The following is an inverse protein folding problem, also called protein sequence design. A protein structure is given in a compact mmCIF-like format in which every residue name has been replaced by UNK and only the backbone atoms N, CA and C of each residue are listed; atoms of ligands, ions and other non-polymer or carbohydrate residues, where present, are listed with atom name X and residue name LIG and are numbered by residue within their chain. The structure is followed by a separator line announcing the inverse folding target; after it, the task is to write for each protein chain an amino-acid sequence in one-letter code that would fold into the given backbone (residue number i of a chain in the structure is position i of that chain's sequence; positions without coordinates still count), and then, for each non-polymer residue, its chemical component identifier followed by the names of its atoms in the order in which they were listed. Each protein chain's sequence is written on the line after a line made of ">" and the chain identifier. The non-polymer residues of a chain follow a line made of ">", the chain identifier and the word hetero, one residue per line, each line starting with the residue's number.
data_IF_545636854362
#
_entry.id   IF_545636854362
#
_cell.length_a   1.000
_cell.length_b   1.000
_cell.length_c   1.000
_cell.angle_alpha   90.00
_cell.angle_beta   90.00
_cell.angle_gamma   90.00
#
_symmetry.space_group_name_H-M   'P 1'
#
loop_
_entity.id
_entity.type
_entity.pdbx_description
1 polymer ?
#
# COMPACT_ATOMS: atom_id res chain seq x y z
N UNK A 1 -8.14 -15.06 -16.70
CA UNK A 1 -8.28 -15.26 -15.42
C UNK A 1 -7.04 -15.41 -15.03
N UNK A 2 -5.49 -15.89 -15.55
CA UNK A 2 -4.58 -15.69 -15.21
C UNK A 2 -3.59 -14.78 -15.11
N UNK A 3 -3.97 -13.43 -15.94
CA UNK A 3 -3.80 -12.04 -15.52
C UNK A 3 -3.83 -11.08 -14.13
N UNK A 4 -5.05 -11.42 -14.14
CA UNK A 4 -5.53 -11.14 -12.77
C UNK A 4 -4.88 -11.67 -11.42
N UNK A 5 -4.70 -13.06 -11.49
CA UNK A 5 -4.03 -13.96 -10.21
C UNK A 5 -2.54 -13.03 -10.38
N UNK A 6 -2.14 -12.98 -11.38
CA UNK A 6 -0.83 -12.30 -11.78
C UNK A 6 -0.60 -11.39 -11.31
N UNK A 7 -0.89 -10.07 -11.43
CA UNK A 7 -1.27 -9.05 -11.05
C UNK A 7 -1.59 -8.80 -9.06
N UNK A 8 -2.45 -9.72 -9.24
CA UNK A 8 -2.98 -9.66 -7.73
C UNK A 8 -1.51 -10.40 -6.82
N UNK A 9 -0.84 -10.88 -7.35
CA UNK A 9 0.23 -11.83 -6.80
C UNK A 9 1.67 -10.86 -7.20
N UNK A 10 1.25 -10.37 -7.75
CA UNK A 10 2.15 -9.38 -7.99
C UNK A 10 2.00 -7.52 -7.24
N UNK A 11 1.13 -7.07 -6.64
CA UNK A 11 0.44 -6.49 -5.40
C UNK A 11 0.63 -6.90 -4.60
N UNK A 12 0.82 -8.48 -3.98
CA UNK A 12 1.19 -9.21 -2.29
C UNK A 12 2.63 -9.18 -2.11
N UNK A 13 3.43 -9.25 -3.16
CA UNK A 13 4.37 -8.82 -3.18
C UNK A 13 5.05 -7.57 -2.37
N UNK A 14 4.70 -6.32 -2.97
CA UNK A 14 4.94 -5.15 -3.06
C UNK A 14 4.19 -4.59 -1.22
N UNK A 15 2.99 -4.99 -1.16
CA UNK A 15 1.94 -4.74 -0.18
C UNK A 15 2.24 -5.92 1.22
N UNK A 16 1.99 -7.01 0.89
CA UNK A 16 2.32 -7.88 2.36
C UNK A 16 3.47 -8.30 2.79
N UNK A 17 4.53 -8.49 1.52
CA UNK A 17 5.57 -9.10 1.91
C UNK A 17 6.61 -8.07 1.54
N UNK A 18 6.08 -6.70 1.79
CA UNK A 18 7.62 -5.55 1.66
C UNK A 18 8.60 -6.06 0.70
N UNK A 19 8.01 -6.23 0.09
CA UNK A 19 9.48 -6.38 -1.80
C UNK A 19 9.09 -4.78 -2.26
N UNK A 20 10.32 -4.36 -2.07
CA UNK A 20 10.69 -3.07 -2.94
C UNK A 20 10.39 -3.09 -4.33
N UNK A 21 9.20 -1.83 -4.54
CA UNK A 21 9.21 -1.61 -5.65
C UNK A 21 10.36 -1.71 -6.99
N UNK A 22 11.59 -1.58 -6.95
CA UNK A 22 12.80 -2.09 -7.31
C UNK A 22 13.19 -3.86 -7.92
N UNK A 23 12.45 -4.57 -7.01
CA UNK A 23 12.42 -6.04 -7.31
C UNK A 23 11.66 -6.48 -8.27
N UNK A 24 10.42 -5.80 -9.17
CA UNK A 24 10.63 -6.14 -10.35
C UNK A 24 11.10 -6.10 -11.46
N UNK A 25 11.87 -4.70 -11.39
CA UNK A 25 13.24 -4.97 -12.29
C UNK A 25 14.06 -5.53 -12.00
N UNK A 26 14.74 -6.29 -11.09
CA UNK A 26 15.51 -7.31 -11.02
C UNK A 26 15.78 -8.17 -12.46
N UNK A 27 17.46 -8.20 -12.39
CA UNK A 27 16.97 -9.77 -13.34
C UNK A 27 17.09 -10.99 -12.79
N UNK A 28 16.48 -11.49 -11.76
CA UNK A 28 16.41 -12.72 -11.16
C UNK A 28 14.92 -13.02 -10.92
N UNK A 29 14.09 -11.60 -10.76
CA UNK A 29 12.53 -11.27 -11.07
C UNK A 29 12.16 -11.77 -12.58
N UNK A 30 13.04 -10.95 -13.90
CA UNK A 30 12.85 -11.03 -15.31
C UNK A 30 12.95 -12.20 -15.59
N UNK A 31 13.77 -12.74 -14.84
CA UNK A 31 14.64 -14.64 -15.57
C UNK A 31 13.76 -15.54 -15.20
N UNK A 32 13.41 -15.47 -14.07
CA UNK A 32 12.19 -16.76 -13.87
C UNK A 32 10.72 -16.37 -13.95
N UNK A 33 10.37 -14.93 -14.44
CA UNK A 33 8.77 -15.05 -14.64
C UNK A 33 8.71 -14.74 -16.31
N UNK A 34 9.64 -14.64 -17.11
CA UNK A 34 9.80 -14.49 -18.21
C UNK A 34 8.87 -15.34 -18.80
N UNK A 35 9.16 -16.60 -19.19
CA UNK A 35 8.81 -18.08 -19.28
C UNK A 35 7.21 -18.18 -19.25
N UNK A 36 6.59 -17.53 -18.35
CA UNK A 36 5.28 -17.33 -17.70
C UNK A 36 4.06 -16.37 -18.36
N UNK A 37 4.97 -15.06 -18.41
CA UNK A 37 4.86 -13.96 -19.02
C UNK A 37 4.49 -14.23 -20.57
N UNK A 38 5.50 -14.65 -21.26
CA UNK A 38 5.56 -14.93 -23.22
C UNK A 38 4.51 -15.94 -23.11
N UNK A 39 4.61 -17.09 -22.38
CA UNK A 39 3.47 -18.09 -22.57
C UNK A 39 2.29 -17.58 -22.04
N UNK A 40 2.10 -16.72 -21.69
CA UNK A 40 0.96 -16.16 -21.28
C UNK A 40 0.11 -14.82 -21.94
N UNK A 41 1.23 -14.41 -23.07
CA UNK A 41 1.02 -13.00 -23.24
C UNK A 41 0.54 -12.38 -22.61
N UNK A 42 0.73 -12.04 -21.09
CA UNK A 42 1.03 -11.26 -20.36
C UNK A 42 1.90 -9.83 -20.54
N UNK A 43 1.24 -8.81 -20.28
CA UNK A 43 2.24 -7.43 -20.28
C UNK A 43 3.38 -7.60 -19.12
N UNK A 44 4.65 -7.10 -19.60
CA UNK A 44 5.47 -7.13 -18.56
C UNK A 44 5.71 -6.61 -17.73
N UNK A 45 5.77 -7.09 -15.97
CA UNK A 45 5.55 -6.08 -14.86
C UNK A 45 6.74 -5.45 -14.97
N UNK A 46 6.96 -4.29 -14.42
CA UNK A 46 7.97 -3.63 -14.04
C UNK A 46 7.68 -2.80 -12.68
N UNK A 47 8.42 -2.07 -12.35
CA UNK A 47 8.39 -1.56 -11.02
C UNK A 47 6.96 -0.20 -11.20
N UNK A 48 7.22 0.50 -12.26
CA UNK A 48 6.08 1.36 -12.55
C UNK A 48 4.60 1.08 -13.00
N UNK A 49 4.31 0.23 -13.21
CA UNK A 49 2.84 -0.57 -13.48
C UNK A 49 2.31 -1.09 -12.38
N UNK A 50 3.33 -1.70 -11.36
CA UNK A 50 3.33 -2.20 -10.33
C UNK A 50 2.83 -0.95 -9.26
N UNK A 51 3.53 0.17 -9.59
CA UNK A 51 3.47 1.45 -9.05
C UNK A 51 1.79 1.99 -9.22
N UNK A 52 1.01 2.16 -10.48
CA UNK A 52 -0.07 2.69 -10.68
C UNK A 52 -0.91 1.55 -10.88
N UNK A 53 -0.79 0.25 -10.05
CA UNK A 53 -1.63 -0.66 -9.25
C UNK A 53 -2.07 -0.90 -8.10
N UNK A 54 -0.46 -0.27 -7.41
CA UNK A 54 -0.50 -0.11 -5.90
C UNK A 54 -1.83 1.60 -5.82
N UNK A 55 -1.32 2.24 -6.69
CA UNK A 55 -1.96 3.78 -6.57
C UNK A 55 -3.26 3.77 -6.12
N UNK A 56 -4.10 2.83 -7.45
CA UNK A 56 -5.19 2.94 -7.54
C UNK A 56 -5.81 2.00 -6.64
N UNK A 57 -5.28 1.03 -6.20
CA UNK A 57 -5.97 0.12 -4.71
C UNK A 57 -5.88 1.19 -3.45
N UNK A 58 -4.52 2.07 -3.42
CA UNK A 58 -4.52 3.10 -2.67
C UNK A 58 -6.15 3.81 -2.83
N UNK A 59 -5.96 4.57 -3.60
CA UNK A 59 -7.39 5.67 -3.75
C UNK A 59 -8.77 4.58 -3.83
N UNK A 60 -9.05 3.03 -3.72
CA UNK A 60 -9.99 2.88 -3.64
C UNK A 60 -10.20 2.60 -2.50
N UNK A 61 -9.42 2.26 -1.60
CA UNK A 61 -8.96 1.90 0.39
C UNK A 61 -9.31 3.39 0.34
N UNK A 62 -8.68 3.92 0.19
CA UNK A 62 -8.97 5.92 1.09
C UNK A 62 -10.29 5.86 0.76
N UNK A 63 -11.13 6.19 -0.03
CA UNK A 63 -12.75 6.15 -0.24
C UNK A 63 -13.51 5.44 0.15
N UNK A 64 -12.64 4.04 0.25
CA UNK A 64 -13.75 3.01 1.44
C UNK A 64 -13.67 3.76 2.69
N UNK A 65 -12.73 3.82 3.17
CA UNK A 65 -12.52 4.32 4.54
C UNK A 65 -13.29 5.81 4.89
N UNK A 66 -13.07 6.83 3.85
CA UNK A 66 -13.88 7.79 4.18
C UNK A 66 -15.18 7.54 3.96
N UNK A 67 -16.25 6.94 3.33
CA UNK A 67 -17.42 6.29 2.91
C UNK A 67 -17.69 5.92 4.24
N UNK A 68 -16.74 4.63 5.01
CA UNK A 68 -17.25 3.87 6.02
C UNK A 68 -17.12 4.73 7.69
N UNK A 69 -16.04 6.07 7.66
CA UNK A 69 -16.47 6.96 8.81
C UNK A 69 -17.02 7.95 8.64
N UNK A 70 -17.84 8.20 7.57
CA UNK A 70 -18.61 9.81 7.65
C UNK A 70 -19.83 9.32 7.85
N UNK A 71 -19.99 10.65 8.89
CA UNK A 71 -20.65 10.55 9.79
C UNK A 71 -21.09 9.87 11.36
N UNK A 72 -20.18 8.89 11.75
CA UNK A 72 -19.40 7.83 12.71
C UNK A 72 -18.90 8.68 13.87
N UNK A 73 -19.08 8.08 15.12
CA UNK A 73 -18.15 8.88 16.09
C UNK A 73 -16.38 8.05 15.70
N UNK A 74 -15.70 8.73 15.76
CA UNK A 74 -14.44 8.18 15.41
C UNK A 74 -13.16 8.41 16.48
N UNK A 75 -12.24 7.73 16.98
CA UNK A 75 -11.70 8.08 17.51
C UNK A 75 -10.02 7.64 16.83
N UNK A 76 -9.11 8.77 17.22
CA UNK A 76 -7.99 8.81 16.62
C UNK A 76 -7.04 9.01 17.17
N UNK A 77 -5.94 7.89 16.92
CA UNK A 77 -4.74 8.05 18.15
C UNK A 77 -3.60 8.32 17.18
N UNK A 78 -2.87 9.37 17.53
CA UNK A 78 -1.42 10.17 17.21
C UNK A 78 -0.50 10.17 17.80
N UNK A 79 0.83 9.33 17.63
CA UNK A 79 1.98 8.92 17.92
C UNK A 79 2.98 9.31 16.76
N UNK A 80 3.57 10.16 18.09
CA UNK A 80 4.90 10.67 17.35
C UNK A 80 6.64 9.70 17.80
N UNK A 81 7.30 10.01 16.91
CA UNK A 81 8.60 8.86 17.27
C UNK A 81 9.78 10.04 16.02
N UNK A 82 11.28 10.29 16.59
CA UNK A 82 11.94 11.17 16.11
C UNK A 82 12.81 10.31 16.42
N UNK A 83 13.85 9.73 15.32
CA UNK A 83 15.24 9.20 15.28
C UNK A 83 16.01 9.74 14.06
N UNK A 84 17.02 10.10 14.46
CA UNK A 84 18.14 10.08 13.27
C UNK A 84 17.64 11.40 12.47
N UNK A 85 17.25 12.66 13.15
CA UNK A 85 16.78 14.13 12.74
C UNK A 85 15.40 13.76 11.42
N UNK A 86 14.47 12.04 11.70
CA UNK A 86 13.40 12.06 11.08
C UNK A 86 12.21 11.75 11.85
N UNK A 87 11.17 12.95 11.76
CA UNK A 87 9.83 12.50 12.89
C UNK A 87 8.79 11.52 12.04
N UNK A 88 8.31 11.00 12.60
CA UNK A 88 7.59 10.03 12.35
C UNK A 88 6.14 10.39 12.53
N UNK A 89 4.96 10.40 12.13
CA UNK A 89 3.45 10.83 13.34
C UNK A 89 2.53 9.06 12.33
N UNK A 90 2.58 8.78 13.31
CA UNK A 90 1.76 7.58 12.93
C UNK A 90 0.21 7.98 13.67
N UNK A 91 -0.67 7.68 12.94
CA UNK A 91 -1.73 7.94 12.65
C UNK A 91 -2.77 6.93 12.75
N UNK A 92 -3.74 6.15 13.74
CA UNK A 92 -4.67 5.52 14.02
C UNK A 92 -5.72 5.80 13.94
N UNK A 93 -6.53 5.40 13.15
CA UNK A 93 -8.52 5.57 13.35
C UNK A 93 -8.93 4.21 13.81
N UNK A 94 -9.70 4.53 14.93
CA UNK A 94 -10.75 3.67 15.36
C UNK A 94 -12.04 4.12 14.97
N UNK A 95 -13.21 3.08 15.11
CA UNK A 95 -14.38 3.39 15.04
C UNK A 95 -14.94 1.84 15.57
N UNK A 96 -16.55 2.69 16.51
CA UNK A 96 -17.48 1.43 16.86
C UNK A 96 -18.57 1.57 15.95
N UNK A 97 -18.60 0.09 15.19
CA UNK A 97 -19.67 0.05 14.51
C UNK A 97 -21.09 -0.80 15.22
N UNK A 98 -22.09 -0.57 15.09
CA UNK A 98 -23.19 -1.47 15.94
C UNK A 98 -22.98 -3.24 15.95
N UNK A 99 -22.36 -3.73 17.12
CA UNK A 99 -22.10 -5.39 16.96
C UNK A 99 -21.03 -5.81 16.21
N UNK A 100 -20.37 -4.95 15.55
CA UNK A 100 -18.71 -5.73 14.88
C UNK A 100 -17.76 -4.64 15.14
N UNK A 101 -16.78 -5.02 16.11
CA UNK A 101 -15.57 -3.98 15.99
C UNK A 101 -14.83 -4.48 14.56
N UNK A 102 -14.43 -3.30 13.79
CA UNK A 102 -13.60 -3.03 12.62
C UNK A 102 -12.53 -1.87 13.07
N UNK A 103 -11.05 -2.59 13.08
CA UNK A 103 -10.05 -1.58 12.95
C UNK A 103 -9.43 -1.42 11.62
N UNK A 104 -9.35 -0.34 11.22
CA UNK A 104 -8.74 0.26 10.13
C UNK A 104 -7.82 0.62 10.07
N UNK A 105 -6.64 0.75 9.52
CA UNK A 105 -5.65 1.24 10.17
C UNK A 105 -4.70 1.89 8.57
N UNK A 106 -4.84 3.04 8.93
CA UNK A 106 -4.33 4.26 7.77
C UNK A 106 -2.73 4.80 8.40
N UNK A 107 -1.61 3.94 7.70
CA UNK A 107 -0.16 4.37 7.92
C UNK A 107 0.13 5.59 7.28
N UNK A 108 -0.01 6.97 7.53
CA UNK A 108 0.82 7.77 6.73
C UNK A 108 2.26 8.35 7.22
N UNK A 109 3.19 8.43 6.40
CA UNK A 109 4.65 8.85 6.48
C UNK A 109 4.36 10.10 6.09
N UNK A 110 4.70 11.07 7.30
CA UNK A 110 4.67 12.91 6.77
C UNK A 110 6.24 12.66 7.05
N UNK A 111 6.96 12.82 5.79
CA UNK A 111 8.65 13.40 6.38
C UNK A 111 8.94 14.64 5.99
N UNK A 112 8.34 15.96 6.98
CA UNK A 112 9.11 17.01 6.68
C UNK A 112 10.18 17.21 7.34
N UNK A 113 11.13 18.03 7.21
CA UNK A 113 12.19 18.63 7.81
C UNK A 113 11.70 20.14 8.69
N UNK A 114 11.38 19.81 9.75
CA UNK A 114 11.35 21.24 10.47
C UNK A 114 12.41 21.73 10.68
N UNK A 115 13.01 22.29 10.18
CA UNK A 115 14.47 23.06 10.65
C UNK A 115 14.03 24.72 9.72
N UNK A 116 13.45 25.81 10.23
CA UNK A 116 13.05 27.01 9.98
C UNK A 116 11.46 27.37 9.86
N UNK A 117 10.60 27.76 10.82
CA UNK A 117 10.69 29.10 11.66
C UNK A 117 10.42 28.71 13.02
#
# INVERSE_FOLDING_TARGET
>A
MYEKDIKDACLEFATLQSQPLSFYDSRSFKVLSKPRFDGLQIDRITSQNIYELVETKYIEMKNHIINVTKGQIISIKMDTATHNDRSVLGIHLQMVKKFTYSLECAVEMISENWYNT
#
